data_IF_720334176572
#
_entry.id   IF_720334176572
#
_cell.length_a   1.000
_cell.length_b   1.000
_cell.length_c   1.000
_cell.angle_alpha   90.00
_cell.angle_beta   90.00
_cell.angle_gamma   90.00
#
_symmetry.space_group_name_H-M   'P 1'
#
loop_
_entity.id
_entity.type
_entity.pdbx_description
1 polymer ?
#
# COMPACT_ATOMS: atom_id res chain seq x y z
N UNK A 1 -6.55 -32.29 4.75
CA UNK A 1 -6.06 -30.90 3.81
C UNK A 1 -7.44 -30.40 3.41
N UNK A 2 -7.29 -29.64 3.70
CA UNK A 2 -8.42 -28.58 3.37
C UNK A 2 -8.30 -27.92 1.93
N UNK A 3 -9.33 -28.27 1.52
CA UNK A 3 -9.50 -27.89 -0.21
C UNK A 3 -9.84 -26.70 -0.31
N UNK A 4 -10.36 -25.63 0.35
CA UNK A 4 -10.51 -24.39 0.56
C UNK A 4 -9.70 -23.45 0.99
N UNK A 5 -8.26 -24.28 0.95
CA UNK A 5 -7.37 -22.80 1.14
C UNK A 5 -5.97 -23.34 0.26
N UNK A 6 -6.31 -22.34 -0.82
CA UNK A 6 -5.22 -22.80 -2.10
C UNK A 6 -3.97 -22.10 -1.26
N UNK A 7 -3.42 -22.35 -0.56
CA UNK A 7 -2.40 -21.55 -0.04
C UNK A 7 -1.61 -22.02 1.42
N UNK A 8 -0.32 -22.11 1.14
CA UNK A 8 0.49 -22.28 2.54
C UNK A 8 0.67 -20.64 2.81
N UNK A 9 0.14 -20.45 4.64
CA UNK A 9 0.46 -19.33 4.91
C UNK A 9 1.44 -19.69 6.09
N UNK A 10 2.50 -18.86 5.70
CA UNK A 10 3.54 -18.39 6.74
C UNK A 10 3.56 -17.46 7.38
N UNK A 11 3.41 -17.15 8.76
CA UNK A 11 3.48 -16.16 9.49
C UNK A 11 4.99 -15.69 9.78
N UNK A 12 5.49 -14.63 9.28
CA UNK A 12 7.09 -14.42 9.18
C UNK A 12 6.97 -13.66 10.93
N UNK A 13 6.26 -12.93 11.45
CA UNK A 13 6.45 -12.18 12.80
C UNK A 13 4.87 -11.60 12.72
N UNK A 14 5.00 -10.76 13.86
CA UNK A 14 3.14 -9.98 14.22
C UNK A 14 2.28 -9.37 13.46
N UNK A 15 3.46 -9.14 12.45
CA UNK A 15 2.75 -7.63 11.64
C UNK A 15 2.95 -8.20 9.54
N UNK A 16 3.57 -9.17 9.95
CA UNK A 16 3.71 -9.68 8.65
C UNK A 16 3.76 -11.07 8.34
N UNK A 17 2.86 -11.63 7.16
CA UNK A 17 2.29 -13.35 6.63
C UNK A 17 2.95 -12.86 5.11
N UNK A 18 3.44 -14.38 4.57
CA UNK A 18 3.60 -14.82 3.11
C UNK A 18 2.74 -16.04 2.94
N UNK A 19 1.68 -15.68 2.03
CA UNK A 19 0.96 -16.34 1.43
C UNK A 19 1.23 -16.91 0.38
N UNK A 20 1.47 -18.53 0.25
CA UNK A 20 2.58 -18.72 -1.24
C UNK A 20 1.36 -19.87 -1.72
N UNK A 21 0.98 -19.45 -2.83
CA UNK A 21 0.51 -21.02 -3.85
C UNK A 21 0.78 -22.00 -3.92
N UNK A 22 -0.30 -22.92 -4.03
CA UNK A 22 0.59 -24.14 -5.05
C UNK A 22 1.68 -24.33 -5.59
N UNK A 23 1.29 -23.88 -6.87
CA UNK A 23 2.35 -23.88 -7.98
C UNK A 23 2.82 -22.18 -7.19
N UNK A 24 4.08 -21.57 -7.77
CA UNK A 24 4.45 -19.93 -7.31
C UNK A 24 5.11 -20.11 -8.69
N UNK A 25 5.02 -18.95 -9.06
CA UNK A 25 5.52 -18.34 -9.86
C UNK A 25 6.24 -17.29 -9.17
N UNK A 26 8.08 -17.66 -9.60
CA UNK A 26 9.04 -17.05 -8.59
C UNK A 26 9.76 -16.00 -9.00
N UNK A 27 8.81 -14.86 -9.97
CA UNK A 27 9.35 -13.56 -10.40
C UNK A 27 8.21 -12.81 -9.91
N UNK A 28 7.20 -13.20 -9.41
CA UNK A 28 5.99 -12.58 -8.80
C UNK A 28 5.95 -12.11 -7.53
N UNK A 29 5.37 -11.11 -7.06
CA UNK A 29 4.66 -11.04 -5.51
C UNK A 29 4.26 -9.60 -5.48
N UNK A 30 2.56 -9.78 -4.80
CA UNK A 30 1.63 -8.64 -4.10
C UNK A 30 2.38 -8.71 -3.07
N UNK A 31 2.38 -6.97 -2.73
CA UNK A 31 2.36 -6.25 -1.76
C UNK A 31 1.26 -6.17 -0.86
N UNK A 32 1.04 -6.74 -0.03
CA UNK A 32 -0.39 -5.50 0.75
C UNK A 32 -0.19 -5.29 1.82
N UNK A 33 -0.44 -3.94 1.63
CA UNK A 33 -0.09 -3.25 3.07
C UNK A 33 -1.43 -2.62 3.80
N UNK A 34 -1.53 -3.23 4.78
CA UNK A 34 -3.05 -2.84 4.81
C UNK A 34 -3.50 -1.65 5.94
N UNK A 35 -4.56 -0.85 6.12
CA UNK A 35 -4.76 0.29 7.10
C UNK A 35 -4.54 -0.35 8.53
N UNK A 36 -4.73 0.70 9.43
CA UNK A 36 -4.56 0.86 10.41
C UNK A 36 -5.80 -0.41 11.47
N UNK A 37 -5.28 -1.47 11.76
CA UNK A 37 -6.15 -2.30 13.01
C UNK A 37 -7.42 -3.31 11.61
N UNK A 38 -6.81 -3.08 10.37
CA UNK A 38 -7.91 -4.15 9.87
C UNK A 38 -7.88 -5.38 9.96
N UNK A 39 -9.27 -5.30 10.13
CA UNK A 39 -9.88 -6.84 10.26
C UNK A 39 -9.41 -8.51 9.81
N UNK A 40 -9.15 -9.59 9.75
CA UNK A 40 -8.90 -10.48 9.22
C UNK A 40 -9.90 -10.82 8.09
N UNK A 41 -11.41 -10.61 8.86
CA UNK A 41 -12.02 -10.78 7.68
C UNK A 41 -12.66 -9.93 6.22
N UNK A 42 -12.09 -8.82 6.57
CA UNK A 42 -11.72 -7.55 5.26
C UNK A 42 -10.21 -8.33 4.78
N UNK A 43 -9.47 -8.40 5.47
CA UNK A 43 -7.89 -9.23 4.06
C UNK A 43 -8.54 -10.19 3.58
N UNK A 44 -9.33 -11.11 4.34
CA UNK A 44 -9.17 -11.96 3.44
C UNK A 44 -9.72 -11.85 1.94
N UNK A 45 -11.00 -10.61 1.90
CA UNK A 45 -11.59 -10.26 0.72
C UNK A 45 -10.60 -10.13 -0.47
N UNK A 46 -9.52 -9.06 0.03
CA UNK A 46 -8.30 -8.89 -1.17
C UNK A 46 -7.66 -10.02 -1.57
N UNK A 47 -6.92 -10.45 -0.63
CA UNK A 47 -6.47 -12.05 -0.75
C UNK A 47 -6.70 -13.18 -1.61
N UNK A 48 -8.23 -12.86 -1.18
CA UNK A 48 -9.07 -14.04 -2.28
C UNK A 48 -9.44 -13.45 -4.01
N UNK A 49 -9.76 -11.94 -4.13
CA UNK A 49 -9.28 -10.69 -5.02
C UNK A 49 -8.16 -11.21 -5.63
N UNK A 50 -6.98 -11.25 -5.23
CA UNK A 50 -5.83 -11.13 -5.92
C UNK A 50 -5.54 -12.90 -6.14
N UNK A 51 -6.04 -13.46 -5.35
CA UNK A 51 -5.94 -15.36 -6.33
C UNK A 51 -6.88 -15.20 -7.41
N UNK A 52 -8.07 -14.98 -7.51
CA UNK A 52 -8.42 -15.25 -8.44
C UNK A 52 -8.13 -14.45 -9.74
N UNK A 53 -7.54 -13.38 -9.61
CA UNK A 53 -6.53 -12.75 -10.55
C UNK A 53 -5.22 -13.29 -11.32
N UNK A 54 -4.52 -13.63 -10.06
CA UNK A 54 -3.29 -14.41 -10.42
C UNK A 54 -3.43 -15.65 -9.47
N UNK A 55 -3.54 -16.60 -9.83
CA UNK A 55 -3.41 -17.63 -8.67
C UNK A 55 -2.35 -18.42 -8.24
N UNK A 56 -1.13 -17.87 -8.89
CA UNK A 56 0.40 -18.34 -8.67
C UNK A 56 1.41 -17.29 -8.11
N UNK A 57 0.51 -16.30 -7.83
CA UNK A 57 1.53 -15.16 -7.60
C UNK A 57 1.78 -15.34 -6.08
N UNK A 58 2.20 -15.51 -5.11
CA UNK A 58 2.28 -14.89 -3.61
C UNK A 58 2.26 -13.73 -3.43
N UNK A 59 1.68 -13.83 -2.16
CA UNK A 59 1.04 -12.19 -1.54
C UNK A 59 1.70 -12.05 0.07
N UNK A 60 2.52 -11.37 -0.30
CA UNK A 60 3.52 -10.69 0.95
C UNK A 60 2.75 -9.57 2.02
N UNK A 61 1.69 -10.06 2.82
CA UNK A 61 0.83 -9.28 3.64
C UNK A 61 2.13 -8.01 4.50
N UNK A 62 1.51 -7.05 4.26
CA UNK A 62 2.05 -6.12 6.20
C UNK A 62 0.93 -5.57 6.77
N UNK A 63 0.79 -6.48 7.58
CA UNK A 63 -0.24 -5.13 8.44
C UNK A 63 0.56 -4.43 9.62
N UNK A 64 -1.02 -3.32 9.26
CA UNK A 64 -0.61 -2.27 10.04
C UNK A 64 -1.57 -1.95 11.32
N UNK A 65 -0.94 -0.97 12.76
CA UNK A 65 -1.62 -0.75 14.21
C UNK A 65 -0.70 0.39 14.58
N UNK A 66 -1.15 0.57 15.34
CA UNK A 66 -0.69 2.02 16.63
C UNK A 66 0.68 1.90 16.33
N UNK A 67 1.00 0.66 16.96
CA UNK A 67 2.53 0.24 17.58
C UNK A 67 3.38 0.60 16.40
N UNK A 68 2.94 -0.31 15.38
CA UNK A 68 3.44 -0.02 13.83
C UNK A 68 4.31 1.50 13.40
N UNK A 69 3.10 2.26 13.55
CA UNK A 69 2.99 3.91 12.69
C UNK A 69 3.67 4.46 13.55
N UNK A 70 3.19 4.11 14.94
CA UNK A 70 4.09 5.41 15.93
C UNK A 70 5.46 5.61 16.09
N UNK A 71 5.85 3.94 16.12
CA UNK A 71 7.24 3.71 16.23
C UNK A 71 8.10 4.93 15.66
N UNK A 72 9.15 4.90 16.34
CA UNK A 72 10.55 5.89 15.70
C UNK A 72 10.68 5.30 14.17
N UNK A 73 10.85 6.03 13.25
CA UNK A 73 11.29 5.25 11.72
C UNK A 73 12.50 4.51 11.66
N UNK A 74 13.52 4.49 12.33
CA UNK A 74 14.42 3.33 12.41
C UNK A 74 14.19 2.09 12.63
N UNK A 75 13.50 2.00 13.77
CA UNK A 75 12.90 0.34 14.34
C UNK A 75 11.50 0.28 13.17
N UNK A 76 11.24 1.37 12.73
CA UNK A 76 10.08 0.96 11.13
C UNK A 76 10.58 0.48 10.21
N UNK A 77 11.50 0.93 9.46
CA UNK A 77 13.10 0.61 8.64
C UNK A 77 13.42 -0.80 8.90
N UNK A 78 14.07 -1.08 10.41
CA UNK A 78 14.41 -2.07 10.58
C UNK A 78 13.48 -3.44 10.63
N UNK A 79 12.70 -2.84 10.44
CA UNK A 79 11.20 -4.23 10.93
C UNK A 79 11.55 -4.78 9.37
N UNK A 80 11.04 -3.60 8.40
CA UNK A 80 11.00 -3.85 7.15
C UNK A 80 12.27 -4.33 6.40
N UNK A 81 13.66 -4.54 6.66
CA UNK A 81 14.78 -5.01 6.69
C UNK A 81 14.37 -6.34 6.56
N UNK A 82 13.73 -7.15 7.23
CA UNK A 82 13.33 -8.42 8.24
C UNK A 82 12.31 -9.08 6.40
N UNK A 83 11.91 -8.40 5.82
CA UNK A 83 11.18 -8.78 4.48
C UNK A 83 11.99 -8.77 3.24
N UNK A 84 13.27 -8.14 2.82
CA UNK A 84 13.99 -7.99 1.70
C UNK A 84 14.16 -9.65 1.29
N UNK A 85 14.45 -10.12 2.51
CA UNK A 85 15.20 -11.44 1.54
C UNK A 85 13.77 -12.27 1.05
N UNK A 86 12.48 -11.89 1.26
CA UNK A 86 11.31 -12.35 0.23
C UNK A 86 11.38 -11.68 -1.30
N UNK A 87 11.90 -10.16 -1.13
CA UNK A 87 11.70 -8.71 -2.49
C UNK A 87 12.69 -9.94 -3.00
N UNK A 88 13.73 -9.86 -2.56
CA UNK A 88 15.20 -10.61 -3.89
C UNK A 88 14.71 -11.72 -3.96
N UNK A 89 14.22 -12.26 -3.61
CA UNK A 89 13.39 -14.13 -4.61
C UNK A 89 12.71 -13.65 -5.22
N UNK A 90 11.79 -12.82 -5.26
CA UNK A 90 11.14 -12.26 -6.61
C UNK A 90 12.04 -11.43 -7.44
N UNK A 91 12.96 -10.77 -6.93
CA UNK A 91 13.92 -9.84 -8.21
C UNK A 91 15.11 -11.29 -8.82
N UNK A 92 15.76 -11.97 -8.18
CA UNK A 92 16.52 -12.77 -8.29
C UNK A 92 16.08 -14.18 -9.35
N UNK A 93 14.74 -14.04 -9.71
CA UNK A 93 14.50 -15.52 -10.56
C UNK A 93 15.38 -15.31 -11.87
N UNK A 94 15.99 -16.73 -11.84
CA UNK A 94 16.76 -17.40 -13.09
C UNK A 94 16.49 -17.33 -14.10
N UNK A 95 15.38 -16.92 -14.21
CA UNK A 95 14.45 -16.99 -16.11
C UNK A 95 14.68 -15.45 -16.16
N UNK A 96 15.03 -14.97 -18.00
CA UNK A 96 15.38 -13.52 -18.32
C UNK A 96 14.04 -13.22 -18.12
N UNK A 97 12.86 -13.31 -17.62
CA UNK A 97 11.95 -12.27 -17.04
C UNK A 97 12.20 -11.52 -16.34
N UNK A 98 11.66 -10.17 -16.77
CA UNK A 98 11.89 -9.19 -15.69
C UNK A 98 10.24 -9.22 -14.58
N UNK A 99 11.19 -9.24 -13.65
CA UNK A 99 10.50 -9.39 -12.23
C UNK A 99 8.37 -8.15 -12.45
N UNK A 100 7.57 -8.83 -11.81
CA UNK A 100 6.96 -8.81 -11.68
C UNK A 100 6.23 -8.37 -10.34
N UNK A 101 6.13 -7.18 -9.74
CA UNK A 101 6.07 -6.87 -8.28
C UNK A 101 4.86 -5.65 -8.28
N UNK A 102 3.67 -5.92 -7.74
CA UNK A 102 2.94 -4.72 -7.12
C UNK A 102 2.93 -4.71 -5.21
N UNK A 103 2.84 -2.90 -5.38
CA UNK A 103 2.29 -2.73 -4.08
C UNK A 103 1.02 -2.27 -4.22
N UNK A 104 0.43 -2.58 -3.10
CA UNK A 104 -1.56 -2.22 -2.90
C UNK A 104 -1.48 -1.84 -1.42
N UNK A 105 -1.56 -0.30 -1.01
CA UNK A 105 -1.64 0.20 0.24
C UNK A 105 -3.15 0.98 0.62
N UNK A 106 -2.98 0.83 1.93
CA UNK A 106 -4.80 1.24 2.51
C UNK A 106 -4.19 2.43 2.97
N UNK A 107 -4.96 3.58 3.24
CA UNK A 107 -4.51 4.76 4.05
C UNK A 107 -3.19 5.08 4.31
N UNK A 108 -3.44 6.23 5.32
CA UNK A 108 -1.91 6.26 5.57
C UNK A 108 -0.82 4.86 6.33
N UNK A 109 -1.81 4.44 7.23
CA UNK A 109 -0.76 3.15 7.56
C UNK A 109 -0.46 2.19 6.39
N UNK A 110 -1.18 1.55 5.43
CA UNK A 110 -0.30 0.86 4.79
C UNK A 110 0.53 1.49 3.80
N UNK A 111 0.30 2.90 3.87
CA UNK A 111 0.62 3.88 2.50
C UNK A 111 2.07 3.91 3.41
N UNK A 112 2.34 4.19 4.78
CA UNK A 112 3.49 4.25 5.65
C UNK A 112 4.42 3.04 5.20
N UNK A 113 3.83 1.57 5.72
CA UNK A 113 4.51 0.18 5.69
C UNK A 113 5.07 -0.08 4.24
N UNK A 114 4.47 0.78 3.39
CA UNK A 114 4.98 0.63 1.78
C UNK A 114 6.16 1.60 1.75
N UNK A 115 5.89 2.59 2.33
CA UNK A 115 6.95 3.68 2.31
C UNK A 115 8.59 3.06 2.93
N UNK A 116 8.47 2.55 4.12
CA UNK A 116 9.22 2.18 5.09
C UNK A 116 9.98 0.86 4.06
N UNK A 117 9.02 -0.33 3.60
CA UNK A 117 9.69 -0.79 2.38
C UNK A 117 10.85 -0.47 1.80
N UNK A 118 10.63 0.43 0.84
CA UNK A 118 10.69 1.37 -0.58
C UNK A 118 12.22 1.78 0.26
N UNK A 119 12.19 2.61 1.19
CA UNK A 119 13.71 3.19 1.73
C UNK A 119 14.27 2.29 2.52
N UNK A 120 14.03 0.64 2.89
CA UNK A 120 14.71 -0.25 3.24
C UNK A 120 15.05 -0.81 2.44
N UNK A 121 14.76 -1.04 1.10
CA UNK A 121 15.27 -1.60 0.24
C UNK A 121 16.09 -1.16 -0.79
N UNK A 122 15.54 0.24 -1.08
CA UNK A 122 16.74 1.90 -1.61
C UNK A 122 17.93 1.35 -0.89
N UNK A 123 17.83 1.79 0.03
CA UNK A 123 18.98 1.44 1.55
C UNK A 123 20.29 0.55 0.85
N UNK A 124 19.49 -1.01 1.06
CA UNK A 124 20.08 -1.95 0.85
C UNK A 124 20.60 -2.31 -0.90
N UNK A 125 20.16 -2.12 -1.41
CA UNK A 125 20.37 -2.32 -2.85
C UNK A 125 20.73 -1.55 -3.81
N UNK A 126 20.56 0.16 -3.05
CA UNK A 126 21.09 1.74 -3.42
C UNK A 126 20.41 1.94 -5.12
N UNK A 127 19.16 0.89 -5.39
CA UNK A 127 18.60 1.42 -6.34
C UNK A 127 17.24 1.18 -6.26
N UNK A 128 16.03 1.96 -7.31
CA UNK A 128 14.92 1.79 -7.14
C UNK A 128 13.98 0.09 -7.17
N UNK A 129 13.13 0.00 -6.24
CA UNK A 129 12.40 -1.13 -6.46
C UNK A 129 11.15 -1.13 -7.46
N UNK A 130 11.52 -2.56 -8.77
CA UNK A 130 11.14 -2.17 -10.12
C UNK A 130 9.78 -2.77 -9.61
N UNK A 131 8.70 -1.93 -9.92
CA UNK A 131 7.26 -2.38 -10.31
C UNK A 131 6.59 -2.36 -11.22
N UNK A 132 5.34 -3.77 -11.07
CA UNK A 132 4.63 -2.88 -12.17
C UNK A 132 3.53 -1.82 -11.95
N UNK A 133 3.03 -1.77 -10.70
CA UNK A 133 2.54 -0.45 -10.57
C UNK A 133 2.06 -0.60 -8.55
N UNK A 134 1.79 0.94 -8.07
CA UNK A 134 1.32 1.11 -6.80
C UNK A 134 -0.50 1.21 -6.92
N UNK A 135 -0.88 0.86 -5.96
CA UNK A 135 -2.11 1.01 -5.82
C UNK A 135 -2.57 1.57 -4.55
N UNK A 136 -3.30 2.44 -4.51
CA UNK A 136 -3.36 3.46 -3.49
C UNK A 136 -4.80 3.18 -3.17
N UNK A 137 -5.41 2.54 -1.99
CA UNK A 137 -6.66 2.63 -1.73
C UNK A 137 -7.05 4.04 -0.37
N UNK A 138 -7.67 4.95 -0.13
CA UNK A 138 -8.51 5.81 0.40
C UNK A 138 -6.89 6.36 1.00
N UNK A 139 -6.15 6.91 0.71
CA UNK A 139 -4.57 7.56 0.55
C UNK A 139 -3.59 7.79 -0.64
N UNK A 140 -2.77 8.23 -0.69
CA UNK A 140 -1.94 8.96 1.06
C UNK A 140 -2.78 10.44 1.34
N UNK A 141 -2.87 10.61 2.48
CA UNK A 141 -3.73 12.31 3.06
C UNK A 141 -2.44 13.00 3.19
N UNK A 142 -3.26 14.93 4.13
CA UNK A 142 -2.06 15.06 4.11
C UNK A 142 -1.98 15.52 5.67
N UNK A 143 -0.83 16.02 6.06
CA UNK A 143 -0.54 16.29 7.42
C UNK A 143 -0.77 17.08 8.08
N UNK A 144 -2.07 17.73 8.08
CA UNK A 144 -2.76 18.56 8.73
C UNK A 144 -3.59 17.85 9.85
N UNK A 145 -2.56 18.69 11.08
CA UNK A 145 -3.04 18.40 12.14
C UNK A 145 -4.77 18.09 13.16
N UNK A 146 -5.66 18.92 12.50
CA UNK A 146 -6.86 18.77 12.69
C UNK A 146 -7.86 17.54 11.87
N UNK A 147 -6.84 17.48 10.81
CA UNK A 147 -7.68 16.36 9.81
C UNK A 147 -6.75 15.12 10.32
N UNK A 148 -5.71 14.57 10.87
CA UNK A 148 -4.71 13.74 11.69
C UNK A 148 -5.93 13.59 12.88
N UNK A 149 -5.86 14.27 13.40
CA UNK A 149 -7.26 14.22 14.98
C UNK A 149 -8.57 13.42 14.45
N UNK A 150 -9.20 14.76 13.64
CA UNK A 150 -10.42 13.91 13.16
C UNK A 150 -10.34 12.57 12.80
N UNK A 151 -9.25 12.04 11.99
CA UNK A 151 -9.21 10.85 11.19
C UNK A 151 -9.28 9.56 12.62
N UNK A 152 -8.25 9.84 13.68
CA UNK A 152 -8.32 9.60 15.21
C UNK A 152 -9.52 9.35 15.18
N UNK A 153 -10.01 10.09 15.89
CA UNK A 153 -11.48 10.27 16.04
C UNK A 153 -12.43 9.34 15.57
N UNK A 154 -12.73 9.38 14.28
CA UNK A 154 -13.66 8.49 13.46
C UNK A 154 -13.57 6.83 13.84
N UNK A 155 -12.09 7.07 14.04
CA UNK A 155 -11.43 5.47 14.29
C UNK A 155 -11.72 4.54 15.70
N UNK A 156 -12.35 6.10 16.73
CA UNK A 156 -12.59 5.25 18.13
C UNK A 156 -14.22 4.72 17.87
N UNK A 157 -14.52 4.12 19.01
CA UNK A 157 -16.12 3.94 19.81
C UNK A 157 -16.87 4.96 19.27
N UNK A 158 -18.10 4.77 19.04
CA UNK A 158 -18.72 6.23 18.92
C UNK A 158 -19.51 6.01 20.35
N UNK A 159 -19.41 5.58 21.28
CA UNK A 159 -20.35 5.67 22.61
C UNK A 159 -19.30 7.02 23.17
N UNK A 160 -20.59 7.78 23.43
CA UNK A 160 -19.90 9.31 24.32
C UNK A 160 -18.54 9.15 25.64
N UNK A 161 -18.30 7.85 26.07
CA UNK A 161 -17.22 7.91 26.89
C UNK A 161 -15.55 8.26 25.89
N UNK A 162 -15.75 7.46 24.97
CA UNK A 162 -14.78 7.19 24.15
C UNK A 162 -14.69 8.46 22.88
N UNK A 163 -15.98 9.26 22.86
CA UNK A 163 -15.82 10.32 21.61
C UNK A 163 -15.43 11.73 22.69
N UNK A 164 -15.71 11.75 24.19
CA UNK A 164 -15.94 13.38 24.66
C UNK A 164 -14.31 13.12 25.30
N UNK A 165 -14.45 11.93 26.48
CA UNK A 165 -13.49 12.09 27.43
C UNK A 165 -12.12 11.09 27.47
N UNK A 166 -12.33 9.88 26.62
CA UNK A 166 -10.84 9.25 26.34
C UNK A 166 -9.87 9.62 24.97
N UNK A 167 -11.01 9.61 23.73
CA UNK A 167 -10.58 9.67 22.79
C UNK A 167 -9.91 11.16 22.66
N UNK A 168 -10.12 12.48 22.51
CA UNK A 168 -9.83 13.39 22.76
C UNK A 168 -7.85 13.61 23.02
N UNK A 169 -8.04 13.44 24.38
CA UNK A 169 -6.79 13.57 25.10
C UNK A 169 -5.63 12.56 24.70
N UNK A 170 -6.22 11.27 24.12
CA UNK A 170 -5.24 10.01 23.16
C UNK A 170 -5.24 10.72 21.92
N UNK A 171 -5.80 10.77 21.00
CA UNK A 171 -5.58 11.16 19.82
C UNK A 171 -4.68 12.67 19.80
N UNK A 172 -4.56 13.78 20.89
CA UNK A 172 -3.82 15.00 21.22
C UNK A 172 -2.27 14.22 21.31
N UNK A 173 -2.04 13.23 22.45
CA UNK A 173 -1.23 12.58 23.06
C UNK A 173 -0.10 11.70 21.83
N UNK A 174 -1.13 11.25 21.25
CA UNK A 174 -0.31 10.60 20.00
C UNK A 174 0.08 11.60 18.83
N UNK A 175 -0.97 12.29 18.54
CA UNK A 175 -0.47 13.42 17.90
C UNK A 175 0.82 14.34 17.50
N UNK A 176 0.85 15.07 19.38
CA UNK A 176 2.15 15.14 19.99
C UNK A 176 3.53 14.59 19.68
N UNK A 177 2.99 13.56 20.19
CA UNK A 177 4.28 12.28 20.53
C UNK A 177 4.82 11.96 18.68
N UNK A 178 4.00 12.16 17.84
CA UNK A 178 5.20 11.97 16.48
C UNK A 178 5.21 13.44 15.93
N UNK A 179 4.48 14.66 16.23
CA UNK A 179 5.12 15.76 15.71
C UNK A 179 6.26 16.06 17.04
N UNK A 180 6.70 15.63 18.20
CA UNK A 180 8.08 15.68 19.00
C UNK A 180 9.20 15.37 18.08
N UNK A 181 9.17 14.84 17.15
CA UNK A 181 10.18 13.83 16.66
C UNK A 181 10.80 15.12 15.23
N UNK A 182 9.67 15.41 14.94
CA UNK A 182 9.79 17.14 13.59
C UNK A 182 10.04 17.71 14.40
N UNK A 183 9.60 18.20 15.37
CA UNK A 183 10.13 19.61 16.26
C UNK A 183 11.26 20.03 16.81
N UNK A 184 11.77 18.71 17.15
CA UNK A 184 13.20 17.98 17.29
C UNK A 184 14.01 18.11 16.38
N UNK A 185 14.14 18.34 14.70
CA UNK A 185 14.44 17.71 13.56
C UNK A 185 14.81 16.63 13.41
N UNK A 186 14.12 15.74 13.94
CA UNK A 186 14.73 14.18 13.94
C UNK A 186 14.43 13.89 12.55
N UNK A 187 13.04 13.76 12.52
CA UNK A 187 11.98 13.33 11.11
C UNK A 187 11.45 14.24 10.81
N UNK A 188 10.96 13.94 8.94
CA UNK A 188 10.44 14.37 8.27
C UNK A 188 8.74 14.44 8.91
N UNK A 189 7.99 15.08 8.82
CA UNK A 189 6.37 14.76 8.64
C UNK A 189 5.99 13.57 8.27
N UNK A 190 5.04 12.74 9.14
CA UNK A 190 4.72 11.60 8.35
C UNK A 190 3.95 11.40 7.32
N UNK A 191 3.16 11.88 7.00
CA UNK A 191 2.56 12.78 5.42
C UNK A 191 2.97 12.90 4.46
N UNK A 192 4.03 13.97 4.73
CA UNK A 192 5.48 14.17 3.90
C UNK A 192 6.28 13.12 3.41
N UNK A 193 6.81 12.45 4.30
CA UNK A 193 7.48 10.76 4.03
C UNK A 193 6.46 10.18 2.90
N UNK A 194 5.37 9.98 3.69
CA UNK A 194 4.56 9.06 2.78
C UNK A 194 4.74 9.28 1.30
N UNK A 195 3.93 10.74 1.32
CA UNK A 195 3.35 11.39 -0.14
C UNK A 195 5.02 11.24 -1.12
N UNK A 196 5.83 11.60 -0.64
CA UNK A 196 7.36 12.12 -1.26
C UNK A 196 7.88 10.32 -1.85
N UNK A 197 8.14 10.05 -0.99
CA UNK A 197 8.45 8.27 -1.35
C UNK A 197 7.71 7.63 -2.10
N UNK A 198 6.16 7.88 -1.91
CA UNK A 198 5.19 7.10 -3.33
C UNK A 198 6.24 7.13 -4.71
N UNK A 199 6.23 8.73 -4.79
CA UNK A 199 6.21 8.91 -6.32
C UNK A 199 7.65 9.53 -6.37
N UNK A 200 8.77 9.24 -5.36
CA UNK A 200 10.11 9.01 -5.80
C UNK A 200 10.79 8.40 -6.73
N UNK A 201 10.93 8.79 -7.59
CA UNK A 201 12.10 8.12 -8.71
C UNK A 201 12.91 6.73 -8.42
N UNK A 202 13.70 7.40 -7.12
CA UNK A 202 14.73 7.31 -6.59
C UNK A 202 14.61 5.73 -5.86
N UNK A 203 13.76 5.64 -5.48
CA UNK A 203 13.37 4.12 -4.23
C UNK A 203 11.83 3.66 -4.92
N UNK A 204 11.13 3.99 -6.30
CA UNK A 204 10.78 3.60 -6.88
C UNK A 204 10.55 3.45 -8.69
N UNK A 205 11.00 2.19 -8.96
CA UNK A 205 11.06 1.90 -10.27
C UNK A 205 9.90 1.34 -11.30
N UNK A 206 10.10 1.73 -12.19
CA UNK A 206 8.97 0.73 -13.14
C UNK A 206 9.74 -0.33 -13.94
N UNK A 207 8.27 -1.24 -13.62
CA UNK A 207 8.75 -2.56 -14.80
C UNK A 207 9.76 -2.54 -15.92
N UNK A 208 10.37 -2.95 -16.28
CA UNK A 208 10.91 -3.04 -17.84
C UNK A 208 12.75 -3.04 -17.83
N UNK A 209 13.31 -2.98 -18.93
CA UNK A 209 14.44 -2.28 -19.25
C UNK A 209 14.48 -1.09 -19.33
N UNK A 210 15.69 -0.56 -18.60
CA UNK A 210 15.85 0.99 -18.71
C UNK A 210 15.19 2.15 -17.96
N UNK A 211 14.27 1.18 -16.81
CA UNK A 211 13.55 2.28 -16.05
C UNK A 211 11.99 2.12 -16.89
N UNK A 212 11.25 1.21 -16.59
CA UNK A 212 9.76 1.27 -17.94
C UNK A 212 8.87 2.45 -16.58
N UNK A 213 7.98 2.13 -17.61
CA UNK A 213 6.52 3.25 -17.06
C UNK A 213 6.05 3.22 -15.91
N UNK A 214 6.09 4.01 -14.85
CA UNK A 214 5.99 3.91 -13.24
C UNK A 214 4.31 4.21 -13.15
N UNK A 215 3.75 3.00 -12.70
CA UNK A 215 2.08 3.00 -12.88
C UNK A 215 1.96 3.73 -11.38
N UNK A 216 0.29 3.81 -10.79
CA UNK A 216 -0.18 4.15 -9.72
C UNK A 216 -1.22 4.41 -9.87
N UNK A 217 -2.20 4.10 -9.59
CA UNK A 217 -3.50 3.65 -9.57
C UNK A 217 -4.20 4.14 -8.35
N UNK A 218 -5.32 5.12 -7.98
CA UNK A 218 -5.51 5.98 -6.86
C UNK A 218 -7.38 5.57 -6.53
N UNK A 219 -7.90 4.91 -5.95
CA UNK A 219 -9.10 4.31 -5.26
C UNK A 219 -9.57 5.09 -4.02
N UNK A 220 -10.55 5.75 -4.33
CA UNK A 220 -11.13 6.85 -3.32
C UNK A 220 -12.44 7.13 -3.47
N UNK A 221 -13.55 7.61 -2.35
CA UNK A 221 -15.14 8.16 -2.50
C UNK A 221 -14.82 9.01 -1.53
N UNK A 222 -15.69 10.31 -1.86
CA UNK A 222 -16.27 11.50 -1.13
C UNK A 222 -16.62 10.91 -0.27
N UNK A 223 -17.16 9.78 0.69
CA UNK A 223 -17.86 9.49 1.63
C UNK A 223 -16.59 8.88 2.92
N UNK A 224 -15.42 8.81 2.75
CA UNK A 224 -14.68 8.62 3.21
C UNK A 224 -14.10 9.96 4.18
N UNK A 225 -14.39 9.64 5.61
CA UNK A 225 -14.27 10.35 6.72
C UNK A 225 -12.92 10.33 7.61
N UNK A 226 -12.12 9.88 6.80
CA UNK A 226 -11.17 9.46 7.70
C UNK A 226 -10.03 10.06 6.64
N UNK A 227 -10.06 10.01 5.59
CA UNK A 227 -9.14 11.16 4.33
C UNK A 227 -10.04 11.70 3.56
N UNK A 228 -9.54 13.19 3.36
CA UNK A 228 -9.97 13.63 2.46
C UNK A 228 -9.87 13.65 0.82
N UNK A 229 -10.57 13.27 0.07
CA UNK A 229 -10.62 12.55 -1.41
C UNK A 229 -9.89 13.40 -2.15
N UNK A 230 -9.62 14.73 -1.94
CA UNK A 230 -8.54 16.67 -2.60
C UNK A 230 -7.72 15.76 -1.68
N UNK A 231 -7.29 15.11 -0.81
CA UNK A 231 -5.72 14.79 -0.83
C UNK A 231 -4.75 13.79 -1.30
N UNK A 232 -5.75 13.32 -1.83
CA UNK A 232 -5.80 11.56 -2.58
C UNK A 232 -5.44 12.35 -4.01
N UNK A 233 -6.55 13.04 -4.39
CA UNK A 233 -6.20 13.39 -6.00
C UNK A 233 -4.95 14.79 -5.83
N UNK A 234 -5.04 15.54 -5.04
CA UNK A 234 -3.98 16.11 -4.59
C UNK A 234 -2.36 15.11 -4.67
N UNK A 235 -2.46 14.20 -4.45
CA UNK A 235 -1.43 13.62 -4.71
C UNK A 235 -1.37 12.62 -5.85
N UNK A 236 -2.17 12.19 -6.65
CA UNK A 236 -2.43 11.95 -8.41
C UNK A 236 -1.86 12.99 -8.99
N UNK A 237 -2.22 14.05 -8.77
CA UNK A 237 -1.73 15.22 -9.45
C UNK A 237 -0.39 15.43 -9.61
N UNK A 238 0.92 15.15 -8.48
CA UNK A 238 1.75 15.59 -8.19
C UNK A 238 2.60 14.16 -9.17
N UNK A 239 1.55 12.55 -8.91
CA UNK A 239 2.50 11.94 -9.83
C UNK A 239 1.97 12.21 -10.67
N UNK A 240 1.30 12.74 -12.01
CA UNK A 240 0.59 13.44 -13.21
C UNK A 240 2.38 14.32 -13.73
N UNK A 241 2.36 15.42 -12.67
CA UNK A 241 3.45 16.00 -12.95
C UNK A 241 4.61 15.74 -13.01
N UNK A 242 4.97 14.40 -12.25
CA UNK A 242 6.20 13.46 -12.65
C UNK A 242 6.04 12.89 -13.55
N UNK A 243 5.39 12.65 -14.24
CA UNK A 243 5.54 11.64 -16.03
C UNK A 243 4.89 10.49 -15.09
N UNK A 244 4.46 10.11 -14.31
CA UNK A 244 3.81 8.79 -13.75
C UNK A 244 2.33 8.50 -14.85
N UNK A 245 2.09 7.40 -14.82
CA UNK A 245 0.86 6.72 -15.62
C UNK A 245 -0.16 5.98 -14.82
N UNK A 246 -1.40 7.55 -13.80
CA UNK A 246 -1.43 7.88 -13.19
C UNK A 246 -3.18 7.58 -13.70
N UNK A 247 -3.88 6.49 -13.14
CA UNK A 247 -5.38 6.51 -12.87
C UNK A 247 -6.09 7.09 -11.35
N UNK A 248 -7.31 7.10 -11.65
CA UNK A 248 -8.12 7.63 -10.06
C UNK A 248 -9.39 7.45 -10.64
N UNK A 249 -9.74 6.49 -9.41
CA UNK A 249 -10.76 6.26 -9.23
C UNK A 249 -11.87 6.76 -8.25
N UNK A 250 -13.37 7.34 -8.45
CA UNK A 250 -14.01 7.24 -7.71
C UNK A 250 -14.91 6.13 -6.95
N UNK A 251 -15.19 5.83 -6.12
CA UNK A 251 -16.09 5.29 -5.91
C UNK A 251 -17.64 5.69 -5.04
N UNK A 252 -18.47 6.28 -5.34
CA UNK A 252 -19.70 7.10 -5.27
C UNK A 252 -20.20 6.22 -3.93
N UNK A 253 -20.52 6.99 -3.09
CA UNK A 253 -20.85 6.44 -1.81
C UNK A 253 -19.73 5.68 -1.07
N UNK A 254 -18.54 5.10 -1.37
CA UNK A 254 -18.14 4.73 -0.43
C UNK A 254 -17.12 5.44 0.94
N UNK A 255 -17.21 4.86 1.88
CA UNK A 255 -16.81 5.23 3.30
C UNK A 255 -15.14 4.37 3.05
N UNK A 256 -14.21 4.97 4.30
CA UNK A 256 -12.77 4.41 4.30
C UNK A 256 -12.32 2.78 4.25
N UNK A 257 -11.62 2.81 2.93
CA UNK A 257 -11.31 1.14 2.61
C UNK A 257 -12.59 0.67 2.50
N UNK A 258 -13.33 1.14 1.59
CA UNK A 258 -14.85 0.32 1.88
C UNK A 258 -15.13 -0.23 0.56
N UNK A 259 -14.08 0.82 -0.43
CA UNK A 259 -14.86 0.42 -2.20
C UNK A 259 -14.81 -0.64 -2.82
N UNK A 260 -14.08 -1.80 -2.23
CA UNK A 260 -14.84 -3.21 -3.09
C UNK A 260 -15.81 -3.99 -2.76
N UNK A 261 -16.29 -3.12 -1.16
CA UNK A 261 -17.71 -3.59 -1.04
C UNK A 261 -18.78 -3.19 -1.49
N UNK A 262 -18.37 -1.82 -1.75
CA UNK A 262 -19.44 -1.31 -3.32
C UNK A 262 -19.56 -1.59 -4.21
N UNK A 263 -18.56 -2.04 -4.85
CA UNK A 263 -18.35 -2.22 -6.69
C UNK A 263 -17.60 -3.46 -6.21
N UNK A 264 -17.81 -4.82 -6.04
CA UNK A 264 -16.25 -5.40 -6.12
C UNK A 264 -16.30 -5.87 -7.21
N UNK A 265 -16.81 -5.70 -8.13
CA UNK A 265 -16.48 -5.91 -9.71
C UNK A 265 -15.25 -4.90 -10.62
N UNK A 266 -15.82 -4.06 -10.59
CA UNK A 266 -14.84 -2.51 -10.62
C UNK A 266 -13.79 -2.69 -10.19
N UNK A 267 -13.70 -3.06 -8.59
CA UNK A 267 -12.49 -3.10 -7.83
C UNK A 267 -11.52 -4.23 -8.12
N UNK A 268 -12.32 -5.46 -8.64
CA UNK A 268 -11.43 -6.33 -9.14
C UNK A 268 -10.67 -6.29 -10.65
N UNK A 269 -11.53 -5.77 -11.68
CA UNK A 269 -10.85 -5.16 -12.64
C UNK A 269 -9.80 -3.91 -12.54
N UNK A 270 -9.71 -2.96 -11.73
CA UNK A 270 -8.49 -1.67 -11.31
C UNK A 270 -7.62 -2.93 -11.20
N UNK A 271 -7.52 -3.87 -10.11
CA UNK A 271 -6.58 -4.59 -9.50
C UNK A 271 -5.84 -5.55 -10.87
N UNK A 272 -6.40 -6.17 -11.81
CA UNK A 272 -6.28 -6.77 -12.79
C UNK A 272 -5.31 -6.11 -13.58
N UNK A 273 -6.23 -4.54 -14.10
CA UNK A 273 -5.88 -3.52 -14.85
C UNK A 273 -4.02 -3.15 -15.26
N UNK A 274 -4.11 -3.22 -13.76
CA UNK A 274 -2.64 -2.32 -13.25
C UNK A 274 -1.73 -3.62 -13.08
N UNK A 275 -2.14 -5.10 -12.97
CA UNK A 275 -1.30 -6.12 -12.42
C UNK A 275 -0.92 -6.39 -13.88
N UNK A 276 -2.08 -6.47 -15.19
CA UNK A 276 -1.21 -7.01 -16.76
C UNK A 276 -1.07 -5.81 -17.84
N UNK A 277 -1.18 -4.88 -17.25
CA UNK A 277 -0.97 -3.47 -17.94
C UNK A 277 0.73 -3.77 -19.43
N UNK A 278 1.13 -4.63 -18.63
CA UNK A 278 2.51 -4.68 -20.25
C UNK A 278 1.68 -5.88 -20.65
N UNK A 279 0.87 -6.73 -20.68
CA UNK A 279 0.42 -7.77 -21.82
C UNK A 279 -0.21 -7.23 -22.64
N UNK A 280 -1.30 -6.34 -22.31
CA UNK A 280 -2.21 -5.26 -23.20
C UNK A 280 -1.23 -4.34 -24.28
N UNK A 281 -0.29 -3.64 -24.04
CA UNK A 281 0.76 -2.92 -24.60
C UNK A 281 1.68 -3.93 -26.00
N UNK A 282 2.33 -5.26 -25.83
CA UNK A 282 2.23 -6.17 -26.77
C UNK A 282 0.82 -6.84 -27.43
N UNK A 283 0.10 -6.80 -27.35
CA UNK A 283 -0.96 -7.56 -28.07
C UNK A 283 -1.73 -6.02 -28.94
N UNK A 284 -1.55 -5.16 -28.27
CA UNK A 284 -2.29 -3.82 -29.25
C UNK A 284 -1.36 -3.74 -30.67
N UNK A 285 0.22 -3.94 -30.37
CA UNK A 285 1.32 -3.54 -31.23
C UNK A 285 1.00 -5.07 -32.04
N UNK A 286 0.89 -5.99 -31.98
CA UNK A 286 0.67 -7.56 -32.60
C UNK A 286 -0.59 -7.38 -33.32
N UNK A 287 -1.64 -7.29 -33.16
CA UNK A 287 -3.27 -6.65 -33.68
C UNK A 287 -3.22 -5.62 -34.81
N UNK A 288 -2.36 -4.55 -34.53
CA UNK A 288 -2.40 -3.53 -34.95
C UNK A 288 -1.61 -3.01 -36.02
N UNK A 289 -1.04 -4.52 -36.06
CA UNK A 289 0.35 -4.50 -37.51
C UNK A 289 0.06 -5.19 -38.87
#
# INVERSE_FOLDING_TARGET
>A
MDPTHPYKKAKLNTWATLYTPVSQADNELIILCTWLGALPKHIKKYIAMYHAITPTTPILLIESSIWTVTAPYPIQLSRMHTLLPILHRALASTIPTVPKLLIHTFSNGGSNSATQLLLAYHREAKSALPLQGIICDSGPAKGEYWKSHRSMMVSLPRHPVWQWVIGPPLAHGVLVGMRSGVWMGRYPVFEDLIRGTLVDEKVVGGRGTGNGKRRITYVWGKGDEQVDWRDVEGHAEVARERGWEVESEEFVGSGHCDHARIDGARYRRILGDIWNAQEVARAEIVCGG
#
